data_IF_645414573595
#
_entry.id   IF_645414573595
#
_cell.length_a   1.000
_cell.length_b   1.000
_cell.length_c   1.000
_cell.angle_alpha   90.00
_cell.angle_beta   90.00
_cell.angle_gamma   90.00
#
_symmetry.space_group_name_H-M   'P 1'
#
loop_
_entity.id
_entity.type
_entity.pdbx_description
1 polymer ?
#
# COMPACT_ATOMS: atom_id res chain seq x y z
N UNK A 1 -10.46 14.15 12.95
CA UNK A 1 -10.48 13.83 11.63
C UNK A 1 -12.34 13.59 11.34
N UNK A 2 -12.92 14.55 10.88
CA UNK A 2 -13.96 14.55 10.17
C UNK A 2 -14.34 13.38 9.26
N UNK A 3 -15.23 12.51 9.85
CA UNK A 3 -15.46 11.35 9.07
C UNK A 3 -16.24 11.71 7.58
N UNK A 4 -16.63 12.55 7.34
CA UNK A 4 -17.42 12.92 6.03
C UNK A 4 -16.62 13.40 5.03
N UNK A 5 -14.66 13.00 5.68
CA UNK A 5 -13.86 13.92 4.75
C UNK A 5 -12.73 11.89 4.28
N UNK A 6 -13.61 11.27 4.90
CA UNK A 6 -12.97 9.39 4.51
C UNK A 6 -13.78 9.08 3.28
N UNK A 7 -12.66 9.36 2.33
CA UNK A 7 -13.23 9.12 1.23
C UNK A 7 -11.72 8.75 0.23
N UNK A 8 -11.92 7.78 -0.92
CA UNK A 8 -10.52 7.42 -1.53
C UNK A 8 -9.66 8.31 -1.90
N UNK A 9 -10.35 9.36 -2.50
CA UNK A 9 -9.38 10.51 -2.81
C UNK A 9 -8.62 11.04 -1.92
N UNK A 10 -9.11 11.17 -1.36
CA UNK A 10 -8.29 11.81 0.79
C UNK A 10 -7.10 10.85 0.98
N UNK A 11 -8.08 9.27 0.97
CA UNK A 11 -6.80 8.44 1.13
C UNK A 11 -5.68 8.31 0.41
N UNK A 12 -5.60 8.06 -0.64
CA UNK A 12 -4.83 8.16 -1.88
C UNK A 12 -3.69 9.42 -1.78
N UNK A 13 -4.26 10.36 -1.61
CA UNK A 13 -3.89 11.38 -1.64
C UNK A 13 -2.70 11.41 -0.28
N UNK A 14 -3.08 11.08 0.82
CA UNK A 14 -2.41 10.89 2.13
C UNK A 14 -1.14 9.85 1.88
N UNK A 15 -1.73 8.41 1.40
CA UNK A 15 -0.63 7.52 1.19
C UNK A 15 0.28 8.16 0.45
N UNK A 16 0.12 9.19 -0.95
CA UNK A 16 1.07 9.44 -2.09
C UNK A 16 2.07 10.55 -1.27
N UNK A 17 1.35 11.33 0.03
CA UNK A 17 2.28 12.04 0.45
C UNK A 17 3.20 11.70 1.64
N UNK A 18 2.71 10.91 1.99
CA UNK A 18 3.42 10.01 3.14
C UNK A 18 4.67 9.26 2.65
N UNK A 19 4.40 7.90 1.37
CA UNK A 19 5.01 8.05 0.54
C UNK A 19 6.54 8.93 0.03
N UNK A 20 6.00 10.52 -0.72
CA UNK A 20 7.04 10.93 -1.09
C UNK A 20 7.66 11.91 0.12
N UNK A 21 7.18 12.00 0.91
CA UNK A 21 7.43 12.69 2.13
C UNK A 21 8.65 11.73 3.00
N UNK A 22 8.57 10.16 3.38
CA UNK A 22 9.32 9.43 3.81
C UNK A 22 10.21 9.37 3.03
N UNK A 23 10.40 9.05 1.21
CA UNK A 23 11.37 8.63 0.54
C UNK A 23 12.09 9.72 0.41
N UNK A 24 12.12 11.05 0.97
CA UNK A 24 12.11 12.31 -0.05
C UNK A 24 13.75 12.87 0.07
N UNK A 25 14.43 11.86 1.39
CA UNK A 25 15.86 12.06 1.58
C UNK A 25 16.24 10.52 0.99
N UNK A 26 16.00 9.98 0.62
CA UNK A 26 16.90 9.16 -0.36
C UNK A 26 16.69 9.23 -1.98
N UNK A 27 17.59 8.11 -2.41
CA UNK A 27 17.38 8.24 -4.30
C UNK A 27 16.23 6.89 -4.49
N UNK A 28 15.34 6.78 -4.16
CA UNK A 28 14.00 6.17 -4.26
C UNK A 28 13.03 6.90 -4.86
N UNK A 29 12.84 6.79 -6.27
CA UNK A 29 11.60 7.52 -6.65
C UNK A 29 10.47 6.65 -6.44
N UNK A 30 9.24 7.56 -6.44
CA UNK A 30 7.77 7.18 -6.15
C UNK A 30 7.00 7.52 -7.51
N UNK A 31 6.04 6.33 -8.05
CA UNK A 31 5.57 6.83 -9.44
C UNK A 31 3.87 6.01 -8.55
N UNK A 32 3.21 6.92 -9.09
CA UNK A 32 2.20 6.66 -8.45
C UNK A 32 0.47 6.37 -9.92
N UNK A 33 -0.06 5.52 -9.78
CA UNK A 33 -0.95 5.32 -10.73
C UNK A 33 -2.85 5.51 -9.78
N UNK A 34 -3.34 5.85 -10.38
CA UNK A 34 -5.15 6.19 -9.62
C UNK A 34 -6.05 5.50 -10.67
N UNK A 35 -6.19 4.33 -10.94
CA UNK A 35 -7.13 3.91 -11.40
C UNK A 35 -8.67 3.48 -10.71
N UNK A 36 -9.12 5.10 -10.18
CA UNK A 36 -10.49 5.12 -9.25
C UNK A 36 -11.25 6.19 -10.12
N UNK A 37 -12.53 5.99 -11.05
CA UNK A 37 -13.30 6.56 -11.32
C UNK A 37 -13.99 7.98 -10.18
N UNK A 38 -14.11 7.48 -9.20
CA UNK A 38 -15.34 7.81 -8.14
C UNK A 38 -14.24 7.84 -6.65
N UNK A 39 -13.83 8.96 -6.64
CA UNK A 39 -12.43 8.93 -5.63
C UNK A 39 -13.72 10.02 -4.63
N UNK A 40 -14.95 9.96 -4.23
CA UNK A 40 -15.81 10.63 -3.93
C UNK A 40 -16.11 9.34 -3.18
N UNK A 41 -15.91 8.13 -3.03
CA UNK A 41 -16.83 6.44 -2.56
C UNK A 41 -16.06 7.23 -1.64
N UNK A 42 -16.94 6.43 -0.33
CA UNK A 42 -16.63 6.68 1.12
C UNK A 42 -15.79 5.21 1.43
N UNK A 43 -14.74 5.75 2.25
CA UNK A 43 -13.67 4.58 2.94
C UNK A 43 -14.28 4.66 4.35
N UNK A 44 -14.63 3.91 5.16
CA UNK A 44 -14.26 3.87 6.17
C UNK A 44 -13.24 4.00 7.08
N UNK A 45 -13.65 4.83 8.26
CA UNK A 45 -12.29 4.84 9.24
C UNK A 45 -10.74 3.72 9.28
N UNK A 46 -11.87 2.78 9.87
CA UNK A 46 -11.28 1.17 10.00
C UNK A 46 -10.10 1.49 9.23
N UNK A 47 -11.19 0.85 7.57
CA UNK A 47 -10.15 0.73 6.34
C UNK A 47 -9.17 1.60 6.27
N UNK A 48 -9.35 3.20 6.20
CA UNK A 48 -8.75 3.75 6.51
C UNK A 48 -7.64 3.41 6.70
N UNK A 49 -7.29 3.51 8.33
CA UNK A 49 -6.25 3.40 9.10
C UNK A 49 -5.28 1.92 8.82
N UNK A 50 -5.98 1.10 8.38
CA UNK A 50 -5.64 0.00 8.26
C UNK A 50 -4.78 -0.24 7.33
N UNK A 51 -5.55 0.21 5.77
CA UNK A 51 -4.57 0.27 4.68
C UNK A 51 -3.59 1.02 4.51
N UNK A 52 -3.23 2.23 5.67
CA UNK A 52 -2.32 3.34 5.49
C UNK A 52 -1.10 2.47 6.45
N UNK A 53 -1.72 1.84 7.78
CA UNK A 53 -0.76 1.28 8.34
C UNK A 53 0.07 0.32 7.39
N UNK A 54 -0.55 -0.51 6.40
CA UNK A 54 0.18 -1.58 5.47
C UNK A 54 0.89 -0.45 4.49
N UNK A 55 0.57 0.38 3.99
CA UNK A 55 1.19 1.53 3.45
C UNK A 55 2.60 1.84 3.61
N UNK A 56 2.56 1.91 4.95
CA UNK A 56 3.27 2.56 6.05
C UNK A 56 4.90 1.78 5.99
N UNK A 57 3.71 0.06 6.56
CA UNK A 57 5.02 -0.95 6.97
C UNK A 57 5.62 -1.40 5.33
N UNK A 58 5.16 -1.22 3.96
CA UNK A 58 5.38 -1.74 2.94
C UNK A 58 6.44 -1.12 3.19
N UNK A 59 6.14 0.57 2.89
CA UNK A 59 7.25 1.36 2.58
C UNK A 59 8.84 1.22 3.15
N UNK A 60 8.82 1.30 4.48
CA UNK A 60 9.82 0.84 5.64
C UNK A 60 10.41 -0.48 5.03
N UNK A 61 9.71 -1.28 4.79
CA UNK A 61 10.47 -2.70 4.36
C UNK A 61 11.23 -1.78 3.30
N UNK A 62 10.66 -1.37 1.97
CA UNK A 62 11.11 -0.90 1.30
C UNK A 62 12.53 0.11 1.67
N UNK A 63 12.39 1.09 2.38
CA UNK A 63 13.90 1.76 2.51
C UNK A 63 14.77 0.96 3.03
N UNK A 64 14.54 -0.32 4.37
CA UNK A 64 15.34 -1.05 5.03
C UNK A 64 15.71 -2.03 4.55
N UNK A 65 15.07 -2.97 3.17
CA UNK A 65 15.99 -3.90 3.03
C UNK A 65 15.83 -4.14 1.17
N UNK A 66 15.49 -3.46 0.81
CA UNK A 66 14.65 -3.64 -0.80
C UNK A 66 16.05 -3.34 -1.81
N UNK A 67 16.53 -1.99 -1.60
CA UNK A 67 18.03 -1.59 -2.30
C UNK A 67 17.34 -0.62 -3.45
N UNK A 68 16.08 -0.62 -3.63
CA UNK A 68 15.31 -0.40 -4.99
C UNK A 68 15.26 0.85 -4.87
N UNK A 69 15.59 1.68 -6.55
CA UNK A 69 15.59 3.21 -6.66
C UNK A 69 14.39 3.41 -7.20
N UNK A 70 13.37 2.62 -7.07
CA UNK A 70 12.01 3.28 -7.57
C UNK A 70 10.99 2.56 -6.64
N UNK A 71 9.66 2.90 -6.39
CA UNK A 71 8.55 2.38 -6.03
C UNK A 71 7.59 2.78 -6.76
N UNK A 72 6.26 1.50 -7.40
CA UNK A 72 5.32 1.90 -7.57
C UNK A 72 3.84 1.83 -7.05
N UNK A 73 3.25 2.71 -6.69
CA UNK A 73 2.05 2.36 -5.87
C UNK A 73 0.92 2.66 -7.09
N UNK A 74 0.32 1.74 -7.04
CA UNK A 74 -1.38 1.71 -8.05
C UNK A 74 -2.12 1.56 -6.96
N UNK A 75 -3.48 2.80 -7.33
CA UNK A 75 -4.99 2.09 -6.76
C UNK A 75 -5.73 2.04 -7.88
N UNK A 76 -6.79 1.33 -7.39
CA UNK A 76 -8.02 0.80 -8.11
C UNK A 76 -8.99 0.10 -7.69
N UNK A 77 -9.89 1.08 -8.27
CA UNK A 77 -11.97 0.72 -7.79
C UNK A 77 -11.81 0.21 -8.57
N UNK A 78 -12.35 -1.13 -8.84
CA UNK A 78 -13.14 -1.78 -9.90
C UNK A 78 -15.07 -1.66 -9.99
N UNK A 79 -15.86 -2.24 -10.84
CA UNK A 79 -17.25 -2.10 -11.04
C UNK A 79 -18.17 -2.94 -9.85
N UNK A 80 -17.25 -3.93 -9.43
CA UNK A 80 -17.94 -4.57 -8.36
C UNK A 80 -17.52 -3.73 -6.54
N UNK A 81 -16.92 -2.35 -7.00
CA UNK A 81 -16.35 -1.69 -5.31
C UNK A 81 -15.37 -2.53 -4.93
N UNK A 82 -14.91 -3.10 -5.44
CA UNK A 82 -13.41 -4.06 -4.94
C UNK A 82 -12.14 -2.50 -5.20
N UNK A 83 -11.44 -2.26 -3.90
CA UNK A 83 -10.79 -1.51 -3.74
C UNK A 83 -9.41 -1.93 -3.94
N UNK A 84 -8.37 -1.88 -4.87
CA UNK A 84 -7.15 -2.55 -4.15
C UNK A 84 -5.78 -1.67 -3.96
N UNK A 85 -4.88 -1.59 -3.31
CA UNK A 85 -3.93 -0.95 -3.46
C UNK A 85 -2.59 -1.69 -3.44
N UNK A 86 -1.83 -1.53 -4.54
CA UNK A 86 -0.32 -2.46 -4.80
C UNK A 86 0.75 -1.63 -4.38
N UNK A 87 1.66 -2.06 -4.07
CA UNK A 87 3.36 -1.40 -4.14
C UNK A 87 4.20 -2.44 -4.25
N UNK A 88 5.07 -1.93 -5.32
CA UNK A 88 5.57 -2.44 -5.92
C UNK A 88 7.27 -1.75 -5.85
N UNK A 89 8.28 -2.65 -5.45
CA UNK A 89 9.70 -1.99 -5.57
C UNK A 89 10.24 -2.77 -6.32
N UNK A 90 11.72 -2.34 -7.18
CA UNK A 90 12.23 -2.73 -7.81
C UNK A 90 13.61 -2.92 -7.50
N UNK A 91 13.41 -3.75 -6.17
CA UNK A 91 14.70 -3.72 -5.27
C UNK A 91 15.36 -5.39 -5.27
N UNK A 92 15.71 -6.20 -4.27
CA UNK A 92 16.50 -7.07 -4.56
C UNK A 92 15.45 -8.24 -3.75
N UNK A 93 13.75 -7.99 -3.67
CA UNK A 93 13.00 -8.73 -3.35
C UNK A 93 13.35 -9.28 -1.79
N UNK A 94 12.52 -10.50 -1.12
CA UNK A 94 12.71 -11.29 0.15
C UNK A 94 13.77 -12.18 -0.09
N UNK A 95 14.37 -12.27 1.01
CA UNK A 95 15.29 -13.08 0.99
C UNK A 95 14.69 -14.02 1.58
N UNK A 96 15.56 -15.37 1.63
CA UNK A 96 14.74 -16.83 1.97
C UNK A 96 14.74 -16.75 3.54
N UNK A 97 13.89 -16.91 4.16
CA UNK A 97 13.56 -17.36 5.33
C UNK A 97 13.35 -16.01 6.07
N UNK A 98 13.55 -14.96 5.49
CA UNK A 98 13.28 -13.56 5.83
C UNK A 98 12.33 -13.17 6.26
N UNK A 99 11.07 -13.59 6.31
CA UNK A 99 9.75 -12.84 6.17
C UNK A 99 9.43 -12.19 7.64
N UNK A 100 10.02 -13.13 8.37
CA UNK A 100 8.85 -12.61 9.78
C UNK A 100 9.90 -10.86 10.39
N UNK A 101 10.70 -10.67 9.60
CA UNK A 101 11.76 -9.48 10.07
C UNK A 101 10.67 -8.05 8.97
N UNK A 102 9.81 -8.12 8.23
CA UNK A 102 9.35 -7.62 7.56
C UNK A 102 7.67 -6.98 7.82
N UNK A 103 7.20 -7.69 8.36
CA UNK A 103 5.83 -7.08 9.36
C UNK A 103 4.86 -8.06 8.76
N UNK A 104 4.93 -8.51 7.98
CA UNK A 104 3.76 -9.41 6.37
C UNK A 104 3.16 -9.84 7.88
N UNK A 105 2.94 -10.73 8.89
CA UNK A 105 1.96 -11.05 9.91
C UNK A 105 1.38 -9.56 10.39
N UNK A 106 1.32 -8.72 10.55
CA UNK A 106 1.20 -7.42 11.17
C UNK A 106 -0.16 -7.04 9.56
N UNK A 107 0.32 -6.80 8.51
CA UNK A 107 -0.17 -6.24 7.81
C UNK A 107 -1.48 -7.20 7.21
N UNK A 108 -1.28 -9.00 7.02
CA UNK A 108 -1.50 -9.04 6.74
C UNK A 108 -3.72 -9.28 8.35
N UNK A 109 -3.23 -9.52 9.89
CA UNK A 109 -3.89 -9.16 10.66
C UNK A 109 -4.74 -7.77 10.38
N UNK A 110 -4.13 -6.98 9.97
CA UNK A 110 -4.65 -5.76 9.56
C UNK A 110 -5.75 -5.70 8.58
N UNK A 111 -5.48 -6.60 7.60
CA UNK A 111 -6.09 -6.81 6.39
C UNK A 111 -7.34 -7.56 6.79
N UNK A 112 -7.11 -8.49 7.67
CA UNK A 112 -8.02 -9.71 7.86
C UNK A 112 -9.31 -8.97 9.21
N UNK A 113 -8.76 -7.51 9.73
CA UNK A 113 -9.33 -7.34 10.30
C UNK A 113 -10.43 -5.91 9.81
N UNK A 114 -10.30 -5.76 8.41
CA UNK A 114 -10.90 -5.06 7.57
C UNK A 114 -12.13 -5.86 6.53
N UNK A 115 -11.96 -7.51 7.26
CA UNK A 115 -12.32 -7.98 5.70
C UNK A 115 -12.09 -8.55 4.30
N UNK A 116 -10.38 -7.40 4.52
CA UNK A 116 -9.67 -7.66 3.22
C UNK A 116 -8.52 -8.81 2.91
N UNK A 117 -7.65 -8.72 2.14
CA UNK A 117 -6.99 -9.74 1.95
C UNK A 117 -5.69 -8.83 1.58
N UNK A 118 -4.92 -9.99 1.96
CA UNK A 118 -3.21 -9.61 1.60
C UNK A 118 -2.59 -10.56 0.23
N UNK A 119 -1.78 -10.25 -0.61
CA UNK A 119 -1.30 -11.19 -1.50
C UNK A 119 0.24 -10.38 -1.29
N UNK A 120 1.08 -10.99 -1.69
CA UNK A 120 2.59 -11.13 -2.20
C UNK A 120 2.37 -11.82 -3.46
N UNK A 121 2.79 -10.61 -4.52
CA UNK A 121 2.53 -11.14 -5.99
C UNK A 121 3.88 -11.57 -6.42
N UNK A 122 4.00 -12.23 -7.51
CA UNK A 122 5.27 -11.99 -7.73
C UNK A 122 5.95 -11.11 -8.69
N UNK A 123 7.19 -11.18 -8.80
CA UNK A 123 8.02 -9.60 -9.23
C UNK A 123 9.75 -10.35 -9.79
N UNK A 124 9.90 -10.02 -10.88
CA UNK A 124 11.20 -10.56 -11.07
C UNK A 124 12.25 -10.05 -10.19
N UNK A 125 12.24 -8.92 -10.25
CA UNK A 125 13.10 -8.18 -9.05
C UNK A 125 11.97 -7.29 -7.88
N UNK A 126 12.41 -7.07 -6.97
CA UNK A 126 12.34 -6.74 -5.93
C UNK A 126 10.75 -7.57 -5.38
N UNK A 127 10.03 -6.61 -4.50
CA UNK A 127 8.40 -7.23 -3.90
C UNK A 127 7.47 -6.31 -4.23
N UNK A 128 6.05 -7.33 -4.35
CA UNK A 128 5.02 -6.82 -4.90
C UNK A 128 4.08 -7.24 -3.86
N UNK A 129 3.41 -5.77 -3.15
CA UNK A 129 2.23 -6.81 -2.41
C UNK A 129 1.11 -5.66 -2.80
N UNK A 130 0.04 -6.70 -2.83
CA UNK A 130 -1.91 -6.07 -3.02
C UNK A 130 -2.61 -6.17 -1.49
N UNK A 131 -2.82 -5.21 -1.36
CA UNK A 131 -4.01 -5.20 -0.27
C UNK A 131 -5.36 -4.63 -0.52
N UNK A 132 -6.38 -5.85 -0.88
CA UNK A 132 -7.75 -5.40 -1.46
C UNK A 132 -8.66 -5.55 -0.41
N UNK A 133 -9.55 -4.35 -0.34
CA UNK A 133 -10.87 -4.43 0.32
C UNK A 133 -12.17 -4.43 -0.32
N UNK A 134 -13.23 -4.79 0.19
CA UNK A 134 -14.63 -4.37 -0.63
C UNK A 134 -15.31 -3.65 -0.01
N UNK A 135 -15.50 -2.13 -0.56
CA UNK A 135 -16.35 -1.50 -0.06
C UNK A 135 -17.67 -0.99 -0.02
#
# INVERSE_FOLDING_TARGET
LNSTNDNLGNFMQYVVQYAEGFLKKTEIKVSVRREVDSPETKLSSEMRRNLFLCAKESLNNIYKHSKANEVYITFNLNADEVFTMQIVDNGVGFHNNQNSGYGLQNMQKRMNDVGGKYEICNSEKGVCLYFVVKI
#
